data_IF_435157415855
#
_entry.id   IF_435157415855
#
_cell.length_a   1.000
_cell.length_b   1.000
_cell.length_c   1.000
_cell.angle_alpha   90.00
_cell.angle_beta   90.00
_cell.angle_gamma   90.00
#
_symmetry.space_group_name_H-M   'P 1'
#
loop_
_entity.id
_entity.type
_entity.pdbx_description
1 polymer ?
#
# COMPACT_ATOMS: atom_id res chain seq x y z
N UNK A 1 25.05 29.61 -6.97
CA UNK A 1 25.08 28.54 -7.68
C UNK A 1 23.39 27.67 -7.28
N UNK A 2 22.36 27.70 -7.77
CA UNK A 2 21.35 26.92 -7.37
C UNK A 2 21.75 25.64 -8.53
N UNK A 3 21.70 24.70 -7.40
CA UNK A 3 21.59 22.73 -8.12
C UNK A 3 19.88 22.67 -8.12
N UNK A 4 19.49 22.63 -9.42
CA UNK A 4 18.62 22.30 -9.52
C UNK A 4 18.46 20.84 -9.86
N UNK A 5 18.26 20.25 -8.48
CA UNK A 5 17.66 18.60 -8.76
C UNK A 5 16.01 18.55 -9.88
N UNK A 6 16.32 18.95 -10.82
CA UNK A 6 15.41 18.23 -11.63
C UNK A 6 15.20 16.82 -11.46
N UNK A 7 14.46 16.06 -11.05
CA UNK A 7 13.96 15.14 -11.20
C UNK A 7 12.56 14.78 -11.98
N UNK A 8 13.08 14.84 -13.17
CA UNK A 8 12.50 14.57 -13.96
C UNK A 8 11.32 13.24 -14.23
N UNK A 9 10.00 13.82 -13.68
CA UNK A 9 8.88 13.01 -13.93
C UNK A 9 8.58 11.60 -14.10
N UNK A 10 9.41 12.06 -16.15
CA UNK A 10 9.50 11.42 -17.04
C UNK A 10 10.04 10.26 -16.91
N UNK A 11 11.03 9.76 -15.93
CA UNK A 11 11.54 8.62 -15.93
C UNK A 11 10.61 7.39 -14.95
N UNK A 12 9.67 7.87 -14.34
CA UNK A 12 8.76 7.02 -13.54
C UNK A 12 7.54 6.62 -14.06
N UNK A 13 7.29 7.26 -15.42
CA UNK A 13 6.33 7.34 -16.28
C UNK A 13 6.76 5.79 -16.82
N UNK A 14 8.17 5.38 -17.11
CA UNK A 14 8.74 4.34 -18.08
C UNK A 14 8.25 2.87 -17.50
N UNK A 15 7.49 3.38 -16.55
CA UNK A 15 7.85 1.90 -15.32
C UNK A 15 5.92 1.71 -15.40
N UNK A 16 5.35 2.43 -16.36
CA UNK A 16 3.97 2.20 -16.39
C UNK A 16 2.95 1.57 -17.32
N UNK A 17 3.98 0.98 -18.37
CA UNK A 17 3.55 0.45 -19.20
C UNK A 17 3.21 -0.89 -18.99
N UNK A 18 1.68 -1.22 -19.46
CA UNK A 18 1.28 -2.28 -19.15
C UNK A 18 1.99 -3.57 -19.55
N UNK A 19 2.15 -4.23 -18.69
CA UNK A 19 3.04 -5.29 -18.75
C UNK A 19 1.69 -6.77 -19.40
N UNK A 20 2.58 -6.87 -20.57
CA UNK A 20 1.15 -7.56 -21.18
C UNK A 20 0.51 -8.97 -20.86
N UNK A 21 1.11 -9.49 -19.56
CA UNK A 21 0.41 -10.66 -18.59
C UNK A 21 -0.38 -10.57 -17.30
N UNK A 22 -0.84 -9.54 -17.41
CA UNK A 22 -2.00 -8.89 -16.34
C UNK A 22 -2.97 -9.79 -16.59
N UNK A 23 -3.59 -11.17 -15.77
CA UNK A 23 -4.70 -11.58 -16.04
C UNK A 23 -5.85 -11.11 -14.84
N UNK A 24 -6.85 -10.58 -15.70
CA UNK A 24 -8.05 -10.05 -14.99
C UNK A 24 -8.17 -11.22 -14.57
N UNK A 25 -8.98 -11.38 -12.97
CA UNK A 25 -9.72 -12.42 -12.49
C UNK A 25 -8.69 -13.27 -11.45
N UNK A 26 -8.26 -13.46 -10.58
CA UNK A 26 -7.68 -14.33 -9.95
C UNK A 26 -6.85 -13.80 -9.06
N UNK A 27 -8.00 -13.82 -7.59
CA UNK A 27 -7.79 -13.72 -6.27
C UNK A 27 -7.13 -15.40 -5.90
N UNK A 28 -5.63 -15.31 -6.11
CA UNK A 28 -5.44 -16.53 -5.81
C UNK A 28 -5.04 -16.83 -4.10
N UNK A 29 -6.37 -16.84 -3.78
CA UNK A 29 -6.46 -17.50 -1.64
C UNK A 29 -5.71 -18.30 -1.39
N UNK A 30 -3.86 -17.77 -1.02
CA UNK A 30 -2.92 -19.16 -0.38
C UNK A 30 -3.95 -19.47 1.11
N UNK A 31 -4.66 -20.04 1.31
CA UNK A 31 -5.32 -20.73 2.47
C UNK A 31 -3.94 -21.03 3.75
N UNK A 32 -4.00 -21.02 4.17
CA UNK A 32 -3.22 -21.46 5.33
C UNK A 32 -3.58 -22.51 6.20
N UNK A 33 -2.80 -23.79 5.69
CA UNK A 33 -3.46 -25.03 6.57
C UNK A 33 -2.67 -24.67 8.02
N UNK A 34 -3.28 -24.82 8.82
CA UNK A 34 -2.67 -25.43 10.41
C UNK A 34 -2.72 -24.31 11.48
N UNK A 35 -2.95 -24.48 12.51
CA UNK A 35 -2.90 -24.04 13.89
C UNK A 35 -1.73 -22.93 14.14
N UNK A 36 -2.08 -21.64 14.75
CA UNK A 36 -0.96 -20.79 15.13
C UNK A 36 -1.29 -21.03 16.46
N UNK A 37 0.23 -21.11 17.01
CA UNK A 37 0.17 -20.94 18.25
C UNK A 37 0.52 -19.37 18.90
N UNK A 38 0.14 -19.25 19.58
CA UNK A 38 0.15 -17.47 20.40
C UNK A 38 1.23 -16.71 20.25
N UNK A 39 2.48 -16.69 19.32
CA UNK A 39 3.18 -15.79 19.00
C UNK A 39 3.61 -15.80 17.65
N UNK A 40 2.78 -16.25 16.58
CA UNK A 40 3.53 -15.59 15.29
C UNK A 40 2.77 -14.48 15.02
N UNK A 41 3.04 -12.94 15.34
CA UNK A 41 2.77 -12.16 14.93
C UNK A 41 2.45 -11.58 13.35
N UNK A 42 1.51 -12.60 12.78
CA UNK A 42 1.41 -12.62 11.02
C UNK A 42 1.26 -10.96 10.44
N UNK A 43 2.09 -10.37 9.74
CA UNK A 43 2.01 -9.02 9.08
C UNK A 43 0.95 -9.08 8.09
N UNK A 44 -0.14 -7.95 7.95
CA UNK A 44 -1.10 -8.01 6.64
C UNK A 44 -0.81 -6.93 5.36
N UNK A 45 -0.38 -7.35 4.76
CA UNK A 45 0.13 -5.64 3.65
C UNK A 45 -0.84 -5.73 2.42
N UNK A 46 -1.71 -4.93 2.18
CA UNK A 46 -2.92 -4.64 1.09
C UNK A 46 -1.39 -3.11 0.39
N UNK A 47 -1.36 -3.62 -1.28
CA UNK A 47 -1.27 -3.09 -2.28
C UNK A 47 -2.59 -2.45 -2.89
N UNK A 48 -3.32 -1.37 -2.83
CA UNK A 48 -4.15 -0.56 -3.41
C UNK A 48 -3.92 0.50 -4.36
N UNK A 49 -4.36 0.07 -5.82
CA UNK A 49 -3.93 1.19 -6.83
C UNK A 49 -5.18 1.75 -6.95
N UNK A 50 -5.92 2.76 -6.88
CA UNK A 50 -6.80 3.42 -7.08
C UNK A 50 -6.82 4.10 -8.31
N UNK A 51 -7.66 4.29 -9.15
CA UNK A 51 -8.18 5.10 -10.84
C UNK A 51 -9.00 5.29 -11.02
N UNK A 52 -9.09 6.74 -11.59
CA UNK A 52 -10.27 7.40 -11.50
C UNK A 52 -10.70 8.17 -10.64
N UNK A 53 -9.77 8.65 -10.17
CA UNK A 53 -9.94 9.24 -8.43
C UNK A 53 -10.49 10.66 -8.94
N UNK A 54 -10.59 11.63 -7.85
CA UNK A 54 -11.05 13.27 -8.29
C UNK A 54 -9.95 14.25 -7.63
N UNK A 55 -9.66 14.24 -8.94
CA UNK A 55 -8.31 15.12 -9.01
C UNK A 55 -8.05 16.40 -8.11
N UNK A 56 -9.06 17.19 -7.11
CA UNK A 56 -8.63 17.91 -6.31
C UNK A 56 -8.60 17.49 -5.27
N UNK A 57 -9.18 16.29 -4.63
CA UNK A 57 -9.12 15.56 -3.46
C UNK A 57 -7.36 15.25 -3.27
N UNK A 58 -7.05 14.43 -4.47
CA UNK A 58 -5.39 13.75 -4.98
C UNK A 58 -4.76 14.96 -4.47
N UNK A 59 -5.18 16.32 -4.81
CA UNK A 59 -4.17 17.70 -4.99
C UNK A 59 -4.38 18.48 -3.53
N UNK A 60 -4.86 17.73 -2.92
CA UNK A 60 -5.67 18.64 -1.39
C UNK A 60 -4.56 18.00 -0.16
N UNK A 61 -3.59 18.21 0.30
CA UNK A 61 -2.94 17.56 1.22
C UNK A 61 -3.31 17.42 2.67
N UNK A 62 -4.26 18.44 2.82
CA UNK A 62 -5.30 18.85 4.31
C UNK A 62 -6.01 17.52 4.18
N UNK A 63 -6.41 17.06 2.87
CA UNK A 63 -7.93 16.06 2.69
C UNK A 63 -7.28 14.94 2.43
N UNK A 64 -5.79 14.56 2.55
CA UNK A 64 -5.41 13.46 2.38
C UNK A 64 -4.54 13.24 3.78
N UNK A 65 -4.12 13.93 4.22
CA UNK A 65 -3.89 13.45 5.84
C UNK A 65 -5.08 13.41 6.39
N UNK A 66 -6.34 14.06 6.57
CA UNK A 66 -7.21 13.73 7.17
C UNK A 66 -8.21 12.40 7.08
N UNK A 67 -8.26 12.02 5.55
CA UNK A 67 -7.94 10.49 4.94
C UNK A 67 -7.42 9.69 5.60
N UNK A 68 -6.24 9.79 5.06
CA UNK A 68 -4.75 9.02 6.04
C UNK A 68 -5.64 8.22 7.66
N UNK A 69 -5.58 10.05 8.28
CA UNK A 69 -5.94 9.64 9.73
C UNK A 69 -7.14 8.63 10.09
N UNK A 70 -8.07 8.72 9.42
CA UNK A 70 -9.51 8.65 9.34
C UNK A 70 -9.01 6.55 8.91
N UNK A 71 -8.58 6.49 8.19
CA UNK A 71 -8.69 5.30 7.74
C UNK A 71 -7.94 4.19 8.60
N UNK A 72 -6.51 4.77 9.57
CA UNK A 72 -5.67 4.25 10.16
C UNK A 72 -7.03 4.63 11.37
N UNK A 73 -7.66 4.84 11.95
CA UNK A 73 -8.39 4.73 12.76
C UNK A 73 -9.32 3.70 12.99
N UNK A 74 -10.09 3.88 11.47
CA UNK A 74 -11.18 2.51 10.73
C UNK A 74 -10.60 1.68 10.83
N UNK A 75 -9.50 1.22 10.61
CA UNK A 75 -8.39 0.04 10.53
C UNK A 75 -8.39 -0.52 12.37
N UNK A 76 -8.34 0.16 13.29
CA UNK A 76 -8.19 -0.36 14.59
C UNK A 76 -6.67 -0.08 15.01
N UNK A 77 -5.67 0.67 13.86
CA UNK A 77 -4.57 1.03 14.05
C UNK A 77 -4.63 2.54 14.97
N UNK A 78 -3.05 2.53 15.84
CA UNK A 78 -2.88 3.75 16.13
C UNK A 78 -1.66 4.69 15.76
N UNK A 79 -2.35 5.36 15.42
CA UNK A 79 -1.77 6.26 14.53
C UNK A 79 -0.87 7.26 15.70
N UNK A 80 1.21 7.47 15.23
CA UNK A 80 2.32 7.80 16.06
C UNK A 80 2.41 9.28 15.29
N UNK A 81 2.51 9.25 13.97
CA UNK A 81 2.96 10.56 13.52
C UNK A 81 2.52 10.49 11.78
N UNK A 82 2.56 11.39 11.13
CA UNK A 82 1.63 11.58 10.17
C UNK A 82 2.71 12.48 9.59
N UNK A 83 3.60 12.34 8.18
CA UNK A 83 4.70 13.46 7.60
C UNK A 83 3.45 12.79 5.92
N UNK A 84 3.05 14.16 5.73
CA UNK A 84 2.86 15.09 4.12
C UNK A 84 3.61 15.64 3.31
N UNK A 85 3.76 15.60 2.27
CA UNK A 85 4.86 16.87 1.48
C UNK A 85 3.91 16.83 -0.04
N UNK A 86 3.67 17.89 0.06
CA UNK A 86 2.58 18.37 -1.71
C UNK A 86 4.14 18.66 -2.57
N UNK A 87 3.61 18.07 -3.69
CA UNK A 87 4.58 18.57 -5.16
C UNK A 87 4.72 19.90 -5.66
N UNK A 88 5.09 20.32 -6.44
CA UNK A 88 4.72 21.70 -7.15
C UNK A 88 5.27 20.77 -8.52
N UNK A 89 4.07 20.89 -9.75
CA UNK A 89 3.03 21.69 -9.59
C UNK A 89 2.03 20.80 -9.08
N UNK A 90 1.91 19.64 -8.17
CA UNK A 90 0.87 18.57 -8.07
C UNK A 90 1.00 17.82 -7.61
N UNK A 91 0.57 17.04 -6.91
CA UNK A 91 0.12 15.48 -5.96
C UNK A 91 0.94 15.93 -4.59
N UNK A 92 0.42 14.55 -3.90
CA UNK A 92 0.91 14.56 -2.42
C UNK A 92 1.25 13.15 -2.09
N UNK A 93 2.57 13.33 -1.07
CA UNK A 93 3.14 12.20 -0.52
C UNK A 93 2.68 12.41 0.56
N UNK A 94 2.44 11.01 1.68
CA UNK A 94 1.76 10.75 2.66
C UNK A 94 2.08 9.51 3.46
N UNK A 95 2.98 9.80 4.67
CA UNK A 95 3.46 8.62 5.33
C UNK A 95 2.72 8.43 6.68
N UNK A 96 1.92 7.80 7.12
CA UNK A 96 1.26 7.97 8.21
C UNK A 96 2.44 6.29 9.41
N UNK A 97 3.31 6.89 9.92
CA UNK A 97 3.74 5.83 11.28
C UNK A 97 2.59 5.85 11.89
N UNK A 98 2.51 3.74 12.04
CA UNK A 98 1.61 3.40 13.62
C UNK A 98 2.00 2.72 13.90
N UNK A 99 1.64 2.32 15.13
CA UNK A 99 2.18 1.35 16.36
C UNK A 99 2.24 -0.23 15.64
N UNK A 100 1.52 -0.57 14.02
CA UNK A 100 1.24 -1.66 14.16
C UNK A 100 2.26 -2.03 13.11
N UNK A 101 2.51 -0.56 12.07
CA UNK A 101 3.53 -0.90 11.27
C UNK A 101 3.25 0.72 10.44
N UNK A 102 2.39 0.87 9.47
CA UNK A 102 2.56 1.61 8.24
C UNK A 102 1.29 2.13 7.58
N UNK A 103 1.16 3.79 6.95
CA UNK A 103 0.08 3.29 5.80
C UNK A 103 0.57 4.66 5.02
N UNK A 104 1.01 4.03 3.25
CA UNK A 104 1.77 5.17 2.61
C UNK A 104 1.04 5.15 1.41
N UNK A 105 0.89 6.44 1.12
CA UNK A 105 0.06 6.92 0.07
C UNK A 105 0.88 7.86 -1.36
N UNK A 106 0.98 7.62 -2.59
CA UNK A 106 1.65 8.55 -3.56
C UNK A 106 0.21 8.94 -4.67
N UNK A 107 -0.05 9.98 -4.53
CA UNK A 107 -0.81 10.40 -5.70
C UNK A 107 -0.53 11.53 -6.78
N UNK A 108 -1.43 11.34 -8.31
CA UNK A 108 -1.21 11.62 -9.31
C UNK A 108 -2.55 12.22 -9.68
N UNK A 109 -2.26 13.87 -9.48
CA UNK A 109 -4.09 14.24 -9.47
C UNK A 109 -3.76 14.35 -11.33
N UNK A 110 -3.34 14.58 -12.33
CA UNK A 110 -2.71 14.65 -13.45
C UNK A 110 -3.83 13.47 -13.88
N UNK A 111 -3.39 12.37 -13.20
CA UNK A 111 -3.70 10.67 -14.06
C UNK A 111 -5.08 10.38 -13.20
N UNK A 112 -5.51 11.26 -12.35
CA UNK A 112 -6.85 10.60 -11.35
C UNK A 112 -6.13 9.19 -10.62
N UNK A 113 -5.23 9.13 -10.43
CA UNK A 113 -4.02 7.75 -9.75
C UNK A 113 -3.88 7.94 -8.58
N UNK A 114 -3.59 7.31 -7.27
CA UNK A 114 -3.19 6.92 -6.36
C UNK A 114 -2.79 5.89 -5.98
N UNK A 115 -1.12 5.39 -5.88
CA UNK A 115 -0.86 4.35 -5.15
C UNK A 115 -0.55 4.44 -3.27
N UNK A 116 -1.31 3.23 -2.78
CA UNK A 116 -1.66 3.10 -2.01
C UNK A 116 -0.85 1.76 -1.18
N UNK A 117 0.22 1.75 0.28
CA UNK A 117 0.76 0.81 0.55
C UNK A 117 -0.30 0.54 2.27
N UNK A 118 -0.67 -0.26 2.83
CA UNK A 118 -1.51 -0.35 4.22
C UNK A 118 -0.63 -1.74 4.65
N UNK A 119 0.39 -1.86 5.55
CA UNK A 119 0.65 -2.62 6.03
C UNK A 119 0.84 -2.22 8.29
N UNK A 120 0.30 -3.44 8.58
CA UNK A 120 0.00 -3.88 9.61
C UNK A 120 0.23 -4.87 10.62
N UNK A 121 0.29 -4.93 11.60
CA UNK A 121 0.53 -6.51 12.22
C UNK A 121 -0.20 -6.67 13.00
N UNK A 122 -1.02 -7.54 14.10
CA UNK A 122 -1.43 -7.61 15.37
C UNK A 122 -3.48 -8.68 14.21
N UNK A 123 -3.74 -9.01 15.23
CA UNK A 123 -4.98 -9.55 15.30
C UNK A 123 -5.96 -8.48 15.11
N UNK A 124 -6.21 -7.06 16.05
CA UNK A 124 -7.08 -6.42 16.13
C UNK A 124 -7.06 -5.49 14.50
N UNK A 125 -6.26 -5.75 13.83
CA UNK A 125 -6.32 -4.90 13.10
C UNK A 125 -7.15 -5.14 11.63
N UNK A 126 -7.40 -4.29 10.96
CA UNK A 126 -8.12 -4.56 9.45
C UNK A 126 -7.65 -3.62 8.36
N UNK A 127 -6.47 -3.45 7.77
CA UNK A 127 -5.91 -3.10 6.89
C UNK A 127 -6.89 -2.68 5.30
N UNK A 128 -7.77 -3.64 5.25
CA UNK A 128 -8.83 -3.89 4.02
C UNK A 128 -9.32 -2.88 4.43
N UNK A 129 -10.25 -2.72 5.72
CA UNK A 129 -11.10 -1.19 5.94
C UNK A 129 -10.30 -0.24 5.64
N UNK A 130 -9.17 0.00 5.91
CA UNK A 130 -8.21 1.83 5.57
C UNK A 130 -8.17 1.29 3.94
N UNK A 131 -7.88 0.22 3.23
CA UNK A 131 -8.16 0.27 1.72
C UNK A 131 -9.62 1.03 1.38
N UNK A 132 -10.20 0.42 1.50
CA UNK A 132 -11.89 0.81 1.62
C UNK A 132 -12.30 2.13 1.84
N UNK A 133 -11.98 2.75 2.97
CA UNK A 133 -11.80 4.16 3.26
C UNK A 133 -11.08 5.16 2.05
N UNK A 134 -9.71 4.65 1.90
CA UNK A 134 -9.73 5.22 0.94
C UNK A 134 -9.75 5.58 0.13
N UNK A 135 -10.25 4.40 -0.73
CA UNK A 135 -10.85 4.28 -2.20
C UNK A 135 -12.27 5.18 -2.43
N UNK A 136 -13.20 4.86 -0.91
CA UNK A 136 -14.45 5.82 -1.18
C UNK A 136 -13.69 7.40 -0.80
N UNK A 137 -13.39 7.36 -0.31
CA UNK A 137 -13.34 8.74 -0.27
C UNK A 137 -12.13 9.90 -1.16
N UNK A 138 -11.37 9.30 -1.95
CA UNK A 138 -10.67 9.81 -2.76
C UNK A 138 -11.82 9.43 -4.19
N UNK A 139 -12.86 9.11 -4.13
CA UNK A 139 -14.03 9.00 -5.22
C UNK A 139 -13.60 7.78 -6.48
N UNK A 140 -12.64 6.74 -5.96
CA UNK A 140 -11.52 6.13 -6.67
C UNK A 140 -12.99 5.04 -7.85
N UNK A 141 -13.28 5.37 -9.36
CA UNK A 141 -14.05 4.48 -9.79
C UNK A 141 -13.83 3.14 -10.34
N UNK A 142 -12.20 2.97 -10.21
CA UNK A 142 -11.87 1.34 -10.06
C UNK A 142 -10.17 1.60 -9.32
N UNK A 143 -10.25 0.04 -9.27
CA UNK A 143 -8.97 0.02 -8.07
C UNK A 143 -9.01 -1.66 -8.38
N UNK A 144 -7.49 -1.80 -8.02
CA UNK A 144 -6.54 -3.16 -7.64
C UNK A 144 -6.10 -3.15 -6.66
N UNK A 145 -6.74 -3.98 -5.12
CA UNK A 145 -6.31 -4.69 -4.39
C UNK A 145 -5.82 -6.17 -3.85
N UNK A 146 -4.39 -6.01 -3.73
CA UNK A 146 -3.33 -6.68 -3.25
C UNK A 146 -3.21 -6.76 -2.18
N UNK A 147 -3.57 -8.48 -1.44
CA UNK A 147 -3.15 -8.69 0.06
C UNK A 147 -2.16 -10.10 -0.16
N UNK A 148 -1.34 -9.18 0.58
CA UNK A 148 -0.19 -10.41 1.22
C UNK A 148 0.09 -10.83 2.78
N UNK A 149 0.06 -11.75 3.29
CA UNK A 149 0.71 -11.92 4.27
C UNK A 149 2.41 -12.24 4.62
N UNK A 150 2.78 -11.51 5.97
CA UNK A 150 4.20 -11.49 6.10
C UNK A 150 4.55 -12.40 7.38
N UNK A 151 5.09 -13.65 6.80
CA UNK A 151 5.47 -14.81 7.81
C UNK A 151 6.86 -14.43 8.88
N UNK A 152 6.36 -14.32 9.81
CA UNK A 152 7.45 -14.30 10.93
C UNK A 152 8.79 -15.46 10.80
N UNK A 153 10.13 -15.25 11.14
CA UNK A 153 11.07 -15.47 10.68
C UNK A 153 11.07 -17.76 11.24
N UNK A 154 9.91 -17.69 12.02
CA UNK A 154 9.29 -19.02 12.98
C UNK A 154 9.03 -20.08 11.66
N UNK A 155 8.11 -19.03 10.98
CA UNK A 155 7.20 -19.71 10.12
C UNK A 155 8.03 -20.25 8.63
N UNK A 156 8.88 -19.08 8.58
CA UNK A 156 10.05 -19.67 7.41
C UNK A 156 10.80 -20.45 7.78
N UNK A 157 11.18 -21.03 8.63
CA UNK A 157 11.96 -22.14 9.68
C UNK A 157 11.60 -23.48 8.95
N UNK A 158 10.09 -23.55 8.67
CA UNK A 158 9.33 -24.96 8.60
C UNK A 158 9.17 -24.71 7.37
N UNK A 159 9.56 -23.47 5.96
CA UNK A 159 9.02 -23.96 5.00
C UNK A 159 10.47 -24.19 4.29
N UNK A 160 11.41 -23.22 4.78
CA UNK A 160 12.59 -23.68 4.06
C UNK A 160 13.27 -25.66 4.13
N UNK A 161 12.95 -26.16 4.37
CA UNK A 161 12.77 -27.41 4.86
C UNK A 161 12.42 -28.24 3.51
N UNK A 162 11.37 -27.92 2.82
CA UNK A 162 11.10 -28.02 1.38
C UNK A 162 11.82 -27.53 0.08
N UNK A 163 13.10 -28.37 -0.34
CA UNK A 163 14.45 -27.81 -0.90
C UNK A 163 13.67 -27.07 -2.93
N UNK A 164 12.33 -27.13 -2.99
CA UNK A 164 11.76 -26.70 -3.88
C UNK A 164 11.71 -25.87 -4.39
N UNK A 165 11.63 -24.74 -3.83
CA UNK A 165 10.61 -23.06 -3.62
C UNK A 165 11.39 -22.14 -3.62
N UNK A 166 13.34 -22.50 -4.21
CA UNK A 166 14.13 -21.19 -4.35
C UNK A 166 14.36 -21.38 -5.83
N UNK A 167 13.44 -20.74 -6.64
CA UNK A 167 13.64 -20.49 -8.49
C UNK A 167 14.58 -18.90 -7.90
N UNK A 168 15.57 -19.12 -7.72
CA UNK A 168 16.29 -17.53 -8.07
C UNK A 168 15.90 -16.66 -9.03
N UNK A 169 15.41 -15.23 -8.55
CA UNK A 169 14.91 -14.02 -9.24
C UNK A 169 16.25 -13.45 -9.32
N UNK A 170 17.34 -13.93 -10.28
CA UNK A 170 18.22 -13.30 -11.32
C UNK A 170 17.77 -12.17 -11.86
N UNK A 171 18.36 -11.16 -11.10
CA UNK A 171 18.40 -9.65 -12.15
C UNK A 171 19.02 -9.71 -13.42
#
# INVERSE_FOLDING_TARGET
MRLFFDFSMEKFISCLHPNPGWVENGVEEITPSGGSSATDMVGKHCILELYECDEFKLNDEAFIRTTITTAAKKAGATLLNLITHRFEPQGVTGLALLAESHISIHTWPENGYAAVDVFTCGDHTMPDKACEILRKELLAKRFLLKNFQRDTPAALTTAVRSPHLIKSITC
#
